data_IF_770937189716
#
_entry.id   IF_770937189716
#
_cell.length_a   1.000
_cell.length_b   1.000
_cell.length_c   1.000
_cell.angle_alpha   90.00
_cell.angle_beta   90.00
_cell.angle_gamma   90.00
#
_symmetry.space_group_name_H-M   'P 1'
#
loop_
_entity.id
_entity.type
_entity.pdbx_description
1 polymer ?
#
# COMPACT_ATOMS: atom_id res chain seq x y z
N UNK A 1 -91.19 26.57 -1.49
CA UNK A 1 -91.19 26.67 -0.39
C UNK A 1 -90.03 25.50 0.03
N UNK A 2 -89.07 25.57 0.22
CA UNK A 2 -88.43 24.57 1.04
C UNK A 2 -87.76 23.11 0.43
N UNK A 3 -85.90 23.59 0.08
CA UNK A 3 -85.19 22.45 -0.53
C UNK A 3 -84.91 21.44 0.24
N UNK A 4 -85.06 20.34 0.03
CA UNK A 4 -83.87 19.43 0.26
C UNK A 4 -82.79 18.24 -0.51
N UNK A 5 -81.75 18.94 -0.74
CA UNK A 5 -80.68 18.06 -1.57
C UNK A 5 -80.28 17.22 -0.85
N UNK A 6 -80.41 15.55 -0.99
CA UNK A 6 -79.63 14.35 -0.56
C UNK A 6 -78.79 14.23 -0.88
N UNK A 7 -77.14 14.48 0.08
CA UNK A 7 -75.59 14.67 -0.60
C UNK A 7 -75.53 13.40 -0.65
N UNK A 8 -75.08 12.44 -2.26
CA UNK A 8 -74.01 11.48 -2.21
C UNK A 8 -73.06 11.48 -1.08
N UNK A 9 -72.72 10.81 -0.07
CA UNK A 9 -71.62 11.01 0.09
C UNK A 9 -70.54 9.83 -0.29
N UNK A 10 -69.51 9.86 -1.34
CA UNK A 10 -68.75 9.03 -2.00
C UNK A 10 -67.79 8.47 -1.16
N UNK A 11 -67.84 7.30 -0.42
CA UNK A 11 -66.83 6.78 0.21
C UNK A 11 -65.79 6.55 -0.66
N UNK A 12 -64.15 7.31 -1.04
CA UNK A 12 -63.47 6.78 -1.56
C UNK A 12 -62.46 6.10 -0.55
N UNK A 13 -62.41 5.03 -0.93
CA UNK A 13 -61.45 4.09 -0.42
C UNK A 13 -59.70 4.76 -0.80
N UNK A 14 -59.67 5.57 0.11
CA UNK A 14 -57.68 5.84 -0.04
C UNK A 14 -56.84 4.61 0.22
N UNK A 15 -56.80 3.93 -0.41
CA UNK A 15 -56.17 2.71 -0.88
C UNK A 15 -54.67 3.44 -0.74
N UNK A 16 -53.85 3.60 0.78
CA UNK A 16 -52.73 4.67 0.81
C UNK A 16 -51.64 2.95 0.46
N UNK A 17 -51.13 3.20 -1.25
CA UNK A 17 -49.85 2.49 -1.41
C UNK A 17 -48.82 2.64 -0.84
N UNK A 18 -47.89 2.78 0.24
CA UNK A 18 -46.95 2.74 1.12
C UNK A 18 -46.09 1.87 -0.18
N UNK A 19 -45.56 2.81 -0.98
CA UNK A 19 -44.35 2.57 -1.88
C UNK A 19 -42.97 2.36 -1.00
N UNK A 20 -42.57 1.71 0.04
CA UNK A 20 -41.36 1.49 0.75
C UNK A 20 -40.51 1.65 -0.40
N UNK A 21 -40.03 2.41 -1.61
CA UNK A 21 -38.83 2.24 -1.57
C UNK A 21 -37.74 1.81 -0.36
N UNK A 22 -36.97 0.19 -0.73
CA UNK A 22 -36.33 0.22 0.01
C UNK A 22 -34.98 0.66 -1.11
N UNK A 23 -34.23 1.46 -1.12
CA UNK A 23 -32.91 1.74 -1.40
C UNK A 23 -31.72 0.28 -0.89
N UNK A 24 -32.17 -0.53 -1.18
CA UNK A 24 -30.58 -1.44 -1.06
C UNK A 24 -30.02 -0.50 -1.67
N UNK A 25 -29.36 0.28 -1.17
CA UNK A 25 -27.70 0.38 -1.73
C UNK A 25 -26.95 -0.69 -1.44
N UNK A 26 -27.14 -1.94 -2.10
CA UNK A 26 -26.09 -2.80 -2.66
C UNK A 26 -24.70 -2.42 -2.16
N UNK A 27 -23.99 -2.00 -1.19
CA UNK A 27 -22.60 -1.96 -0.87
C UNK A 27 -21.61 -2.66 -1.89
N UNK A 28 -21.70 -2.80 -3.34
CA UNK A 28 -20.88 -3.33 -3.85
C UNK A 28 -19.17 -3.37 -3.59
N UNK A 29 -18.90 -3.82 -2.74
CA UNK A 29 -17.34 -4.06 -2.98
C UNK A 29 -16.90 -3.67 -4.52
N UNK A 30 -16.44 -2.46 -4.47
CA UNK A 30 -15.57 -1.88 -5.68
C UNK A 30 -14.24 -3.08 -5.94
N UNK A 31 -14.60 -3.61 -7.21
CA UNK A 31 -13.37 -4.45 -7.72
C UNK A 31 -11.87 -2.82 -8.08
N UNK A 32 -11.12 -3.28 -7.98
CA UNK A 32 -9.73 -2.23 -8.21
C UNK A 32 -9.71 -1.91 -9.89
N UNK A 33 -9.86 -0.97 -10.20
CA UNK A 33 -9.92 -0.29 -11.05
C UNK A 33 -9.23 -0.16 -12.43
N UNK A 34 -7.88 -1.24 -12.50
CA UNK A 34 -6.80 -1.69 -12.82
C UNK A 34 -7.09 -0.49 -14.50
N UNK A 35 -7.83 -0.76 -15.14
CA UNK A 35 -7.39 0.76 -16.42
C UNK A 35 -7.47 1.83 -16.31
N UNK A 36 -7.83 1.99 -15.43
CA UNK A 36 -8.59 3.58 -14.74
C UNK A 36 -7.19 4.04 -13.92
N UNK A 37 -6.33 3.16 -13.04
CA UNK A 37 -5.29 3.52 -12.16
C UNK A 37 -4.26 3.53 -12.89
N UNK A 38 -3.98 2.38 -14.19
CA UNK A 38 -2.95 2.63 -15.16
C UNK A 38 -2.91 3.81 -16.24
N UNK A 39 -3.71 4.60 -16.37
CA UNK A 39 -3.98 5.77 -17.13
C UNK A 39 -4.09 6.96 -16.22
N UNK A 40 -4.24 7.03 -15.17
CA UNK A 40 -3.88 8.24 -14.03
C UNK A 40 -2.87 8.48 -14.14
N UNK A 41 -1.89 6.83 -13.56
CA UNK A 41 -0.36 7.03 -13.21
C UNK A 41 0.65 6.91 -14.59
N UNK A 42 0.35 6.78 -16.00
CA UNK A 42 0.46 6.46 -17.06
C UNK A 42 1.44 5.60 -17.21
N UNK A 43 1.34 4.21 -16.71
CA UNK A 43 1.97 3.35 -16.14
C UNK A 43 1.98 2.31 -17.19
N UNK A 44 2.79 1.74 -17.51
CA UNK A 44 2.61 0.39 -18.44
C UNK A 44 2.08 -1.18 -17.58
N UNK A 45 2.32 -1.52 -16.79
CA UNK A 45 2.81 -2.40 -15.57
C UNK A 45 2.51 -2.18 -14.40
N UNK A 46 1.49 -3.19 -13.62
CA UNK A 46 0.59 -3.29 -12.28
C UNK A 46 1.15 -4.52 -11.79
N UNK A 47 1.34 -4.30 -10.40
CA UNK A 47 1.37 -5.69 -9.88
C UNK A 47 0.44 -5.71 -8.10
N UNK A 48 -0.43 -6.38 -7.57
CA UNK A 48 -1.28 -6.23 -6.70
C UNK A 48 -0.97 -6.78 -5.56
N UNK A 49 -0.50 -6.75 -4.52
CA UNK A 49 -0.26 -7.44 -3.04
C UNK A 49 -1.29 -8.51 -3.14
N UNK A 50 -0.80 -9.94 -3.25
CA UNK A 50 -1.80 -10.89 -3.34
C UNK A 50 -2.21 -11.45 -1.94
N UNK A 51 -1.51 -11.04 -0.67
CA UNK A 51 -0.75 -11.06 0.80
C UNK A 51 -1.97 -10.29 1.48
N UNK A 52 -2.26 -8.89 1.52
CA UNK A 52 -2.33 -8.68 2.45
C UNK A 52 -3.91 -7.71 1.92
N UNK A 53 -4.58 -7.98 0.40
CA UNK A 53 -5.47 -7.04 0.21
C UNK A 53 -6.33 -6.03 0.81
N UNK A 54 -5.13 -5.24 1.39
CA UNK A 54 -5.42 -3.90 2.30
C UNK A 54 -5.55 -2.70 0.92
N UNK A 55 -5.27 -3.39 -0.58
CA UNK A 55 -5.20 -1.81 -1.29
C UNK A 55 -4.29 -1.65 -1.65
N UNK A 56 -3.16 -2.20 -1.20
CA UNK A 56 -1.69 -1.85 -1.84
C UNK A 56 -1.12 -2.68 -3.45
N UNK A 57 -0.59 -1.56 -4.07
CA UNK A 57 -0.12 -2.09 -5.58
C UNK A 57 0.89 -0.72 -5.80
N UNK A 58 1.67 -1.69 -6.76
CA UNK A 58 3.23 -1.07 -7.66
C UNK A 58 2.31 -1.14 -8.66
N UNK A 59 3.32 0.11 -9.22
CA UNK A 59 2.85 0.85 -10.92
C UNK A 59 4.65 1.01 -11.35
N UNK A 60 4.52 0.47 -12.21
CA UNK A 60 5.45 1.16 -13.43
C UNK A 60 4.99 1.88 -14.53
N UNK A 61 5.82 3.16 -14.37
CA UNK A 61 6.11 4.51 -15.18
C UNK A 61 5.88 3.84 -16.57
N UNK A 62 4.97 4.41 -17.76
CA UNK A 62 5.68 3.59 -19.40
C UNK A 62 6.48 4.57 -19.59
N UNK A 63 7.06 5.52 -18.94
CA UNK A 63 8.25 6.50 -19.81
C UNK A 63 9.65 6.16 -19.23
N UNK A 64 9.23 6.78 -17.62
CA UNK A 64 10.29 6.22 -16.54
C UNK A 64 11.05 5.19 -16.80
N UNK A 65 10.19 4.19 -16.97
CA UNK A 65 10.64 2.47 -16.78
C UNK A 65 10.62 2.17 -15.00
N UNK A 66 10.28 3.55 -13.87
CA UNK A 66 10.65 3.24 -12.66
C UNK A 66 8.93 2.88 -12.04
N UNK A 67 9.49 2.18 -10.69
CA UNK A 67 7.71 1.66 -9.81
C UNK A 67 8.08 2.65 -8.86
N UNK A 68 6.69 2.96 -8.54
CA UNK A 68 5.87 2.90 -7.23
C UNK A 68 5.22 2.14 -6.34
N UNK A 69 4.93 3.10 -4.86
CA UNK A 69 4.23 2.10 -4.43
C UNK A 69 3.31 2.81 -3.90
N UNK A 70 1.87 2.52 -4.05
CA UNK A 70 0.07 3.18 -3.65
C UNK A 70 -0.43 2.35 -2.98
N UNK A 71 -1.51 3.05 -2.46
CA UNK A 71 -2.28 2.14 -1.66
C UNK A 71 -4.16 2.85 -1.77
N UNK A 72 -4.83 2.10 -2.60
CA UNK A 72 -6.38 2.43 -2.79
C UNK A 72 -6.75 2.63 -1.91
N UNK A 73 -7.76 3.60 -2.05
CA UNK A 73 -8.52 3.56 -0.69
C UNK A 73 -10.13 3.13 -1.20
N UNK A 74 -10.50 2.02 -1.74
CA UNK A 74 -11.39 1.80 -2.68
C UNK A 74 -12.68 2.84 -2.61
N UNK A 75 -12.77 3.85 -2.84
CA UNK A 75 -13.10 4.87 -3.49
C UNK A 75 -12.85 5.38 -4.76
N UNK A 76 -13.19 5.16 -6.12
CA UNK A 76 -12.95 5.38 -7.53
C UNK A 76 -11.77 5.50 -7.80
N UNK A 77 -10.57 6.22 -8.20
CA UNK A 77 -9.08 6.42 -8.16
C UNK A 77 -8.38 7.09 -6.85
N UNK A 78 -8.98 7.16 -5.64
CA UNK A 78 -8.51 7.80 -4.51
C UNK A 78 -7.50 7.15 -4.43
N UNK A 79 -6.28 7.14 -3.84
CA UNK A 79 -5.10 6.60 -3.68
C UNK A 79 -3.84 7.20 -3.03
N UNK A 80 -3.21 6.78 -1.98
CA UNK A 80 -2.01 7.55 -1.42
C UNK A 80 -0.81 7.04 -1.98
N UNK A 81 -0.05 8.02 -1.77
CA UNK A 81 1.66 7.35 -2.32
C UNK A 81 2.17 7.16 -1.28
N UNK A 82 2.94 5.70 -1.18
CA UNK A 82 3.61 5.00 -0.14
C UNK A 82 5.08 5.39 -0.15
N UNK A 83 5.35 4.90 -1.39
CA UNK A 83 6.72 5.04 -2.28
C UNK A 83 6.53 5.50 -3.17
N UNK A 84 7.43 6.79 -4.07
CA UNK A 84 7.06 7.39 -5.15
C UNK A 84 7.80 6.96 -6.17
N UNK A 85 7.17 6.86 -7.66
CA UNK A 85 7.58 6.31 -8.73
C UNK A 85 9.40 6.67 -9.12
N UNK A 86 10.21 6.29 -8.34
CA UNK A 86 11.47 6.60 -8.52
C UNK A 86 12.75 5.65 -8.68
N UNK A 87 12.35 4.70 -8.13
CA UNK A 87 12.79 2.95 -8.14
C UNK A 87 13.04 2.13 -9.22
N UNK A 88 13.96 0.86 -9.64
CA UNK A 88 14.18 0.12 -10.50
C UNK A 88 13.20 -0.54 -10.27
N UNK A 89 13.01 -0.89 -8.71
CA UNK A 89 12.26 -2.04 -8.24
C UNK A 89 11.77 -1.67 -6.95
N UNK A 90 10.69 -2.06 -6.24
CA UNK A 90 10.23 -1.86 -4.78
C UNK A 90 9.34 -3.50 -4.27
N UNK A 91 9.97 -3.44 -3.32
CA UNK A 91 9.53 -5.29 -2.43
C UNK A 91 8.00 -4.09 -1.76
N UNK A 92 7.17 -5.27 -1.89
CA UNK A 92 5.91 -4.44 -0.71
C UNK A 92 6.06 -4.57 0.50
N UNK A 93 5.83 -3.42 1.38
CA UNK A 93 6.07 -3.49 2.89
C UNK A 93 4.88 -4.50 2.81
N UNK A 94 5.79 -5.09 4.23
CA UNK A 94 5.57 -6.58 5.08
C UNK A 94 4.28 -5.69 5.59
N UNK A 95 3.67 -6.62 6.17
CA UNK A 95 2.29 -6.36 7.36
C UNK A 95 3.16 -5.93 8.64
N UNK A 96 2.30 -4.96 9.19
CA UNK A 96 3.15 -4.20 10.00
C UNK A 96 4.86 -3.74 10.37
N UNK A 97 5.52 -4.11 8.48
CA UNK A 97 6.86 -3.84 8.45
C UNK A 97 6.89 -2.27 9.00
N UNK A 98 8.24 -1.80 9.86
CA UNK A 98 8.27 -0.37 9.56
C UNK A 98 8.86 0.28 8.05
N UNK A 99 9.68 -0.48 7.66
CA UNK A 99 10.16 -0.03 6.20
C UNK A 99 10.23 -1.39 4.56
N UNK A 100 11.01 -1.25 4.15
CA UNK A 100 10.84 -2.67 3.03
C UNK A 100 12.08 -1.89 2.20
N UNK A 101 12.64 -3.01 1.53
CA UNK A 101 13.86 -3.07 0.56
C UNK A 101 13.19 -2.34 -0.76
N UNK A 102 13.92 -0.79 -1.38
CA UNK A 102 13.80 -0.38 -2.75
C UNK A 102 15.16 -0.56 -3.43
N UNK A 103 15.19 -0.76 -4.42
CA UNK A 103 16.26 -1.04 -5.49
C UNK A 103 16.46 0.07 -6.49
N UNK A 104 17.36 -0.28 -6.94
CA UNK A 104 17.93 1.26 -8.09
C UNK A 104 19.24 1.00 -8.28
N UNK A 105 19.61 0.84 -9.63
CA UNK A 105 20.81 0.48 -10.39
C UNK A 105 21.68 -1.06 -9.72
N UNK A 106 21.02 -1.80 -9.80
CA UNK A 106 21.14 -2.79 -8.96
C UNK A 106 21.86 -2.97 -7.71
N UNK A 107 21.39 -1.92 -6.98
CA UNK A 107 21.85 -1.67 -5.60
C UNK A 107 20.44 -1.54 -4.58
N UNK A 108 20.48 -2.03 -3.51
CA UNK A 108 19.56 -2.40 -2.40
C UNK A 108 20.10 -1.27 -1.59
N UNK A 109 18.49 -0.60 -1.25
CA UNK A 109 18.26 0.45 -0.23
C UNK A 109 17.05 0.26 0.79
N UNK A 110 16.68 1.30 1.51
CA UNK A 110 15.84 0.98 2.38
C UNK A 110 14.90 2.33 2.93
N UNK A 111 13.82 2.06 2.25
CA UNK A 111 12.25 2.67 2.39
C UNK A 111 11.57 3.06 3.57
N UNK A 112 11.24 3.98 4.38
CA UNK A 112 10.66 3.57 5.64
C UNK A 112 8.74 3.76 5.40
N UNK A 113 7.92 2.66 5.77
CA UNK A 113 6.60 2.28 5.64
C UNK A 113 6.08 3.70 6.10
N UNK A 114 5.22 3.80 4.81
CA UNK A 114 4.56 5.47 4.93
C UNK A 114 2.94 4.55 5.31
N UNK A 115 2.91 3.42 6.10
CA UNK A 115 1.82 3.38 7.29
C UNK A 115 2.71 3.68 8.52
N UNK A 116 3.76 2.94 8.49
CA UNK A 116 3.93 3.57 9.94
C UNK A 116 4.84 5.53 10.48
N UNK A 117 5.20 5.39 9.03
CA UNK A 117 6.01 7.04 9.24
C UNK A 117 5.05 8.04 8.76
N UNK A 118 4.59 9.69 9.15
CA UNK A 118 4.20 10.38 8.38
C UNK A 118 5.25 11.01 7.28
N UNK A 119 6.54 10.75 7.60
CA UNK A 119 7.73 11.53 6.97
C UNK A 119 8.72 9.96 6.42
N UNK A 120 7.59 9.06 5.91
CA UNK A 120 8.19 8.07 5.39
C UNK A 120 9.38 8.51 4.28
N UNK A 121 10.40 8.23 3.97
CA UNK A 121 11.26 8.94 3.13
C UNK A 121 12.64 7.14 2.73
N UNK A 122 13.13 7.25 2.36
CA UNK A 122 14.82 6.45 1.86
C UNK A 122 15.58 7.01 2.81
N UNK A 123 15.59 5.99 4.21
CA UNK A 123 16.62 6.31 5.54
C UNK A 123 18.00 5.54 5.07
N UNK A 124 18.50 4.56 4.03
CA UNK A 124 19.54 3.99 3.52
C UNK A 124 19.36 4.05 1.94
N UNK A 125 20.32 4.39 1.37
CA UNK A 125 20.07 4.92 0.26
C UNK A 125 20.96 3.15 -0.59
N UNK A 126 20.72 3.47 -2.02
CA UNK A 126 20.43 2.00 -3.08
C UNK A 126 22.07 2.43 -3.45
N UNK A 127 22.74 1.79 -2.17
CA UNK A 127 24.73 1.50 -2.55
C UNK A 127 25.05 0.03 -2.34
N UNK A 128 24.01 -0.63 -1.65
CA UNK A 128 24.57 -2.20 -1.60
C UNK A 128 24.56 -2.96 -2.17
N UNK A 129 25.67 -4.14 -2.37
CA UNK A 129 25.03 -5.02 -3.63
C UNK A 129 24.37 -6.14 -3.28
N UNK A 130 23.40 -6.21 -2.19
CA UNK A 130 22.41 -7.06 -1.70
C UNK A 130 22.22 -6.55 0.03
N UNK A 131 20.67 -7.40 0.24
CA UNK A 131 20.10 -7.48 1.22
C UNK A 131 19.31 -8.13 1.97
N UNK A 132 19.50 -8.90 3.45
CA UNK A 132 18.55 -9.83 3.51
C UNK A 132 17.60 -9.01 5.02
N UNK A 133 16.26 -9.32 4.92
CA UNK A 133 15.37 -8.80 5.91
C UNK A 133 15.31 -10.12 7.25
N UNK A 134 15.72 -9.65 8.76
CA UNK A 134 15.51 -10.90 9.16
C UNK A 134 14.74 -10.43 10.47
N UNK A 135 14.01 -11.47 10.78
CA UNK A 135 13.43 -11.31 11.78
C UNK A 135 14.22 -12.01 13.48
N UNK A 136 14.24 -11.25 14.56
CA UNK A 136 14.77 -11.10 15.84
C UNK A 136 13.68 -11.00 16.77
N UNK A 137 13.23 -12.30 16.86
CA UNK A 137 11.53 -12.11 18.21
C UNK A 137 10.76 -11.40 17.21
N UNK A 138 10.10 -9.54 18.35
CA UNK A 138 9.63 -9.29 17.00
C UNK A 138 9.89 -7.82 16.82
N UNK A 139 11.15 -8.19 16.31
CA UNK A 139 11.83 -6.76 15.71
C UNK A 139 12.51 -7.59 14.09
N UNK A 140 12.00 -6.28 13.15
CA UNK A 140 12.68 -6.63 12.10
C UNK A 140 14.23 -6.02 11.62
N UNK A 141 15.04 -6.61 11.42
CA UNK A 141 16.10 -6.34 11.26
C UNK A 141 16.73 -6.22 9.80
N UNK A 142 17.79 -5.22 8.54
CA UNK A 142 18.15 -5.46 7.35
C UNK A 142 19.84 -5.53 8.18
N UNK A 143 20.24 -7.06 7.00
CA UNK A 143 21.27 -6.74 6.73
C UNK A 143 21.86 -6.34 5.40
N UNK A 144 22.80 -6.51 5.28
CA UNK A 144 23.30 -5.29 3.67
C UNK A 144 24.56 -6.01 3.13
N UNK A 145 24.90 -6.37 2.21
CA UNK A 145 26.07 -6.50 1.70
C UNK A 145 26.89 -5.35 0.69
N UNK A 146 28.59 -5.12 1.12
CA UNK A 146 28.65 -4.52 0.44
C UNK A 146 30.39 -4.54 0.28
N UNK A 147 31.15 -4.98 -0.69
CA UNK A 147 32.31 -5.04 -0.84
C UNK A 147 32.73 -6.50 -0.15
N UNK A 148 31.64 -7.62 -0.48
CA UNK A 148 31.76 -8.77 -0.21
C UNK A 148 31.43 -9.74 1.19
N UNK A 149 31.29 -8.50 2.20
CA UNK A 149 30.93 -9.07 3.58
C UNK A 149 29.22 -8.27 4.00
N UNK A 150 28.98 -8.91 4.76
CA UNK A 150 27.81 -9.14 5.27
C UNK A 150 27.72 -8.08 6.52
N UNK A 151 26.80 -7.22 6.74
CA UNK A 151 27.12 -6.61 8.70
C UNK A 151 25.55 -6.01 8.34
N UNK A 152 25.22 -5.48 9.62
CA UNK A 152 23.95 -4.89 9.93
C UNK A 152 23.97 -3.60 9.42
N UNK A 153 22.80 -2.59 9.10
CA UNK A 153 22.82 -1.14 8.61
C UNK A 153 21.66 -1.14 9.74
N UNK A 154 21.64 0.24 10.51
CA UNK A 154 20.33 0.82 10.63
C UNK A 154 19.14 1.49 10.25
N UNK A 155 18.49 0.43 10.07
CA UNK A 155 17.62 0.89 8.63
C UNK A 155 16.53 2.46 8.97
N UNK A 156 16.80 2.60 9.85
CA UNK A 156 16.33 4.21 10.00
C UNK A 156 17.09 5.36 10.07
N UNK A 157 18.03 5.20 10.37
CA UNK A 157 19.75 5.85 10.07
C UNK A 157 20.60 6.07 9.02
N UNK A 158 20.31 5.22 8.68
CA UNK A 158 21.43 4.87 7.42
C UNK A 158 23.10 4.00 8.18
N UNK A 159 22.94 4.52 9.07
CA UNK A 159 24.10 4.11 10.16
C UNK A 159 24.64 2.51 10.20
N UNK A 160 25.93 2.44 9.56
CA UNK A 160 26.36 0.58 8.77
C UNK A 160 27.34 0.73 10.23
N UNK A 161 26.96 -0.67 10.30
CA UNK A 161 27.70 -1.59 11.64
C UNK A 161 28.60 -2.19 11.30
N UNK A 162 29.46 -1.94 10.36
CA UNK A 162 30.60 -2.54 9.47
C UNK A 162 31.85 -3.28 10.34
N UNK A 163 31.97 -2.53 11.84
CA UNK A 163 32.85 -3.78 12.68
C UNK A 163 32.05 -4.98 13.03
N UNK A 164 31.23 -5.16 12.93
CA UNK A 164 30.26 -6.93 12.42
C UNK A 164 30.11 -7.02 11.33
N UNK A 165 31.39 -7.72 11.12
CA UNK A 165 30.89 -8.96 9.46
C UNK A 165 30.94 -10.11 9.48
N UNK A 166 30.30 -10.73 8.19
CA UNK A 166 30.14 -12.16 8.07
C UNK A 166 30.25 -12.48 6.45
N UNK A 167 30.76 -13.55 6.02
CA UNK A 167 30.97 -14.08 4.55
C UNK A 167 29.25 -14.32 4.15
N UNK A 168 28.74 -14.61 4.95
CA UNK A 168 27.53 -14.66 4.64
C UNK A 168 26.33 -14.11 5.89
N UNK A 169 25.15 -13.76 5.54
CA UNK A 169 23.78 -12.67 6.15
C UNK A 169 23.40 -14.16 7.14
N UNK A 170 24.67 -15.27 7.15
CA UNK A 170 23.57 -16.41 8.27
C UNK A 170 24.60 -16.62 9.61
N UNK A 171 25.43 -15.81 8.65
CA UNK A 171 27.11 -15.96 10.11
C UNK A 171 26.75 -14.77 10.97
N UNK A 172 25.92 -13.70 10.31
CA UNK A 172 25.90 -12.45 11.43
C UNK A 172 25.27 -13.02 12.96
N UNK A 173 25.68 -12.39 13.82
CA UNK A 173 25.41 -12.35 15.05
C UNK A 173 24.29 -11.40 14.98
N UNK A 174 23.46 -11.80 16.03
CA UNK A 174 22.15 -11.28 16.40
C UNK A 174 22.47 -10.01 16.55
N UNK A 175 21.63 -9.05 15.84
CA UNK A 175 21.97 -7.82 15.58
C UNK A 175 21.66 -7.12 17.12
N UNK A 176 23.28 -6.50 17.17
CA UNK A 176 22.96 -5.40 18.83
C UNK A 176 21.94 -4.59 18.30
N UNK A 177 20.88 -4.44 19.31
CA UNK A 177 19.99 -3.46 19.73
C UNK A 177 20.12 -2.54 19.75
N UNK A 178 19.49 -1.65 18.30
CA UNK A 178 19.38 -0.63 17.66
C UNK A 178 18.58 0.44 18.70
#
# INVERSE_FOLDING_TARGET
>A
MKRTTLKFQTITKLLLLIFVFTNATALSAQNFPERQMMRKFKADTLALDGINQDGAFKLRGKRSGKWGLYQWLYKGLMTIELIPMEYDSIDFIGFNAPFTTVYQEGKHGVYLSGWSYEDAHETVPCIYDDSQLIRQGNRLYIAVKKNSKWFWVNWKTGEELSNITADSWEELPPCPQL
#
